data_IF_495499773704
#
_entry.id   IF_495499773704
#
_cell.length_a   1.000
_cell.length_b   1.000
_cell.length_c   1.000
_cell.angle_alpha   90.00
_cell.angle_beta   90.00
_cell.angle_gamma   90.00
#
_symmetry.space_group_name_H-M   'P 1'
#
loop_
_entity.id
_entity.type
_entity.pdbx_description
1 polymer ?
#
# COMPACT_ATOMS: atom_id res chain seq x y z
N UNK A 1 -10.16 20.39 -8.22
CA UNK A 1 -9.60 19.83 -9.05
C UNK A 1 -8.20 19.95 -9.13
N UNK A 2 -7.73 21.63 -8.70
CA UNK A 2 -5.96 21.62 -8.47
C UNK A 2 -5.92 21.55 -7.01
N UNK A 3 -6.26 20.54 -5.97
CA UNK A 3 -5.97 19.71 -5.03
C UNK A 3 -5.35 18.55 -5.61
N UNK A 4 -6.38 17.65 -6.28
CA UNK A 4 -5.64 16.65 -6.57
C UNK A 4 -4.64 16.23 -7.21
N UNK A 5 -3.88 17.55 -7.74
CA UNK A 5 -2.56 17.38 -8.58
C UNK A 5 -1.63 17.87 -7.99
N UNK A 6 -1.54 18.95 -6.94
CA UNK A 6 -0.49 19.26 -5.79
C UNK A 6 -0.58 18.09 -5.30
N UNK A 7 -1.17 17.06 -4.40
CA UNK A 7 -0.90 16.17 -3.27
C UNK A 7 0.21 15.35 -3.79
N UNK A 8 0.16 14.88 -5.57
CA UNK A 8 0.84 13.91 -5.39
C UNK A 8 2.59 14.72 -6.23
N UNK A 9 2.61 15.80 -6.85
CA UNK A 9 3.86 16.52 -6.86
C UNK A 9 4.69 17.06 -5.25
N UNK A 10 3.58 17.30 -4.39
CA UNK A 10 4.44 17.47 -3.19
C UNK A 10 5.00 16.66 -2.37
N UNK A 11 4.09 15.17 -2.70
CA UNK A 11 5.32 14.10 -2.35
C UNK A 11 6.22 13.17 -2.85
N UNK A 12 6.28 13.61 -4.43
CA UNK A 12 7.99 13.98 -5.45
C UNK A 12 8.66 14.92 -4.72
N UNK A 13 8.45 16.14 -4.35
CA UNK A 13 9.05 17.15 -3.79
C UNK A 13 9.54 16.94 -2.50
N UNK A 14 8.80 16.68 -1.69
CA UNK A 14 9.22 16.05 -0.15
C UNK A 14 10.06 14.74 -0.26
N UNK A 15 9.54 13.99 -1.27
CA UNK A 15 11.30 12.54 -1.51
C UNK A 15 12.43 12.67 -1.75
N UNK A 16 12.67 13.78 -3.04
CA UNK A 16 13.84 14.29 -3.41
C UNK A 16 14.13 15.07 -2.62
N UNK A 17 13.84 16.23 -1.64
CA UNK A 17 13.99 16.65 -0.78
C UNK A 17 14.69 15.86 0.76
N UNK A 18 13.98 15.03 1.14
CA UNK A 18 14.62 14.38 2.15
C UNK A 18 15.46 13.22 1.58
N UNK A 19 15.86 12.74 0.30
CA UNK A 19 16.91 11.78 0.19
C UNK A 19 17.98 12.64 -0.18
N UNK A 20 18.04 13.62 -0.55
CA UNK A 20 18.83 15.07 -0.70
C UNK A 20 19.44 15.47 0.32
N UNK A 21 18.89 15.72 1.68
CA UNK A 21 19.29 16.24 2.57
C UNK A 21 19.70 15.38 3.73
N UNK A 22 19.01 13.69 3.65
CA UNK A 22 19.41 13.02 4.48
C UNK A 22 21.22 12.55 4.29
N UNK A 23 21.85 12.78 5.77
CA UNK A 23 23.42 12.57 5.57
C UNK A 23 23.24 10.77 6.02
N UNK A 24 23.70 10.60 4.80
CA UNK A 24 24.76 9.00 4.59
C UNK A 24 26.15 9.28 4.72
N UNK A 25 27.13 8.10 5.76
CA UNK A 25 28.25 8.42 5.87
C UNK A 25 28.44 8.40 4.49
N UNK A 26 29.71 8.84 3.86
CA UNK A 26 30.03 8.45 2.13
C UNK A 26 30.75 7.28 1.66
N UNK A 27 30.91 6.81 2.75
CA UNK A 27 31.92 5.30 2.35
C UNK A 27 30.43 4.67 2.03
N UNK A 28 29.16 4.66 1.94
CA UNK A 28 27.93 4.18 2.10
C UNK A 28 27.72 4.23 0.53
N UNK A 29 27.78 5.72 0.19
CA UNK A 29 27.48 6.66 -1.12
C UNK A 29 28.60 6.17 -2.43
N UNK A 30 29.49 6.00 -2.09
CA UNK A 30 30.47 5.71 -3.45
C UNK A 30 30.00 4.34 -4.33
N UNK A 31 29.28 4.99 -5.47
CA UNK A 31 29.16 4.53 -6.49
C UNK A 31 29.61 5.08 -8.07
N UNK A 32 29.95 4.28 -8.55
CA UNK A 32 29.85 4.68 -10.08
C UNK A 32 29.08 4.77 -10.96
N UNK A 33 28.63 5.47 -11.86
CA UNK A 33 28.06 6.03 -12.87
C UNK A 33 27.57 4.52 -13.79
N UNK A 34 28.23 3.71 -14.05
CA UNK A 34 28.18 2.45 -14.69
C UNK A 34 27.11 1.62 -13.72
N UNK A 35 27.27 1.74 -11.94
CA UNK A 35 26.85 0.69 -11.37
C UNK A 35 25.53 1.14 -10.84
N UNK A 36 25.24 2.74 -10.69
CA UNK A 36 24.16 3.30 -10.60
C UNK A 36 23.21 2.68 -11.63
N UNK A 37 23.67 3.46 -12.95
CA UNK A 37 22.45 2.79 -14.16
C UNK A 37 22.60 1.49 -14.49
N UNK A 38 23.21 0.36 -13.77
CA UNK A 38 23.21 -0.70 -13.92
C UNK A 38 22.48 -1.01 -12.61
N UNK A 39 22.07 -0.67 -11.68
CA UNK A 39 21.32 -1.02 -10.40
C UNK A 39 19.51 -0.07 -11.52
N UNK A 40 19.67 1.17 -11.91
CA UNK A 40 18.78 1.02 -12.52
C UNK A 40 17.96 0.42 -13.58
N UNK A 41 18.73 -0.48 -14.05
CA UNK A 41 18.34 -1.36 -15.48
C UNK A 41 17.77 -2.48 -14.82
N UNK A 42 18.31 -3.40 -14.30
CA UNK A 42 17.85 -4.04 -13.51
C UNK A 42 16.47 -3.98 -12.15
N UNK A 43 16.48 -2.58 -11.58
CA UNK A 43 15.21 -2.23 -10.97
C UNK A 43 13.75 -1.91 -11.93
N UNK A 44 14.21 -2.00 -12.69
CA UNK A 44 13.35 -1.30 -14.41
C UNK A 44 13.04 -2.84 -15.14
N UNK A 45 13.95 -4.11 -15.12
CA UNK A 45 13.63 -5.16 -16.06
C UNK A 45 13.94 -4.49 -17.30
N UNK A 46 15.22 -3.70 -17.31
CA UNK A 46 15.62 -2.66 -18.94
C UNK A 46 17.17 -3.96 -19.35
N UNK A 47 16.93 -4.52 -20.20
CA UNK A 47 18.50 -6.02 -20.80
C UNK A 47 19.03 -4.91 -21.31
N UNK A 48 18.85 -3.74 -22.16
CA UNK A 48 20.26 -3.46 -23.39
C UNK A 48 20.22 -1.84 -23.09
N UNK A 49 21.24 -0.98 -23.53
CA UNK A 49 21.12 0.13 -23.97
C UNK A 49 20.31 0.75 -24.98
N UNK A 50 19.55 0.36 -25.55
CA UNK A 50 18.68 0.53 -26.92
C UNK A 50 16.65 1.04 -25.86
N UNK A 51 16.91 -0.22 -25.31
CA UNK A 51 15.76 -0.34 -23.96
C UNK A 51 15.82 1.15 -23.35
N UNK A 52 17.09 1.22 -22.51
CA UNK A 52 17.42 2.43 -21.78
C UNK A 52 17.39 3.46 -22.06
N UNK A 53 18.15 3.74 -24.10
CA UNK A 53 17.55 4.89 -24.18
C UNK A 53 16.13 4.93 -24.48
N UNK A 54 15.43 4.06 -24.89
CA UNK A 54 13.83 4.56 -25.16
C UNK A 54 13.13 4.52 -23.79
N UNK A 55 13.67 3.85 -22.67
CA UNK A 55 13.18 4.50 -21.47
C UNK A 55 13.15 5.89 -20.53
N UNK A 56 14.40 6.23 -21.51
CA UNK A 56 15.11 7.53 -20.74
C UNK A 56 14.40 8.75 -21.46
N UNK A 57 14.17 8.88 -23.01
CA UNK A 57 13.22 9.19 -23.77
C UNK A 57 12.13 9.37 -23.31
N UNK A 58 11.28 8.51 -23.09
CA UNK A 58 10.15 8.33 -22.31
C UNK A 58 9.54 9.20 -21.20
N UNK A 59 10.58 9.26 -20.27
CA UNK A 59 10.32 9.09 -18.86
C UNK A 59 10.86 10.12 -18.30
N UNK A 60 12.18 10.82 -19.07
CA UNK A 60 12.86 12.04 -18.31
C UNK A 60 12.84 13.22 -19.37
N UNK A 61 12.02 12.94 -20.93
CA UNK A 61 11.90 13.28 -21.16
C UNK A 61 13.41 14.48 -21.93
N UNK A 62 14.37 13.58 -21.79
CA UNK A 62 15.77 14.34 -22.26
C UNK A 62 16.86 13.41 -22.74
N UNK A 63 17.25 13.36 -23.75
CA UNK A 63 18.08 12.77 -24.09
C UNK A 63 19.80 12.88 -23.12
N UNK A 64 19.75 13.48 -22.68
CA UNK A 64 21.31 14.01 -22.14
C UNK A 64 21.70 13.22 -20.84
N UNK A 65 22.66 12.08 -21.40
CA UNK A 65 23.41 11.36 -20.70
C UNK A 65 23.64 11.54 -19.05
N UNK A 66 23.81 13.07 -18.76
CA UNK A 66 23.87 13.67 -17.39
C UNK A 66 22.90 13.59 -16.51
N UNK A 67 21.78 13.74 -17.11
CA UNK A 67 20.48 13.24 -16.54
C UNK A 67 19.80 12.00 -16.04
N UNK A 68 20.51 11.26 -16.93
CA UNK A 68 20.24 9.91 -16.82
C UNK A 68 21.26 9.34 -15.60
N UNK A 69 22.25 9.97 -15.32
CA UNK A 69 23.35 9.75 -14.48
C UNK A 69 22.89 9.98 -12.83
N UNK A 70 22.37 11.49 -13.11
CA UNK A 70 21.85 12.37 -11.59
C UNK A 70 20.58 11.12 -11.35
N UNK A 71 19.65 10.78 -12.18
CA UNK A 71 18.40 9.88 -11.95
C UNK A 71 18.64 8.86 -11.10
N UNK A 72 19.64 8.03 -12.06
CA UNK A 72 20.33 6.78 -11.21
C UNK A 72 21.11 6.91 -9.85
N UNK A 73 22.15 8.08 -9.63
CA UNK A 73 22.43 8.08 -8.34
C UNK A 73 21.15 8.25 -7.27
N UNK A 74 20.49 9.22 -7.78
CA UNK A 74 19.68 9.94 -7.03
C UNK A 74 18.67 8.23 -6.07
N UNK A 75 18.20 7.60 -7.52
CA UNK A 75 17.92 6.44 -6.94
C UNK A 75 18.85 5.22 -6.01
N UNK A 76 19.73 5.58 -6.42
CA UNK A 76 20.87 4.42 -5.48
C UNK A 76 21.16 4.93 -4.18
N UNK A 77 21.18 6.49 -4.20
CA UNK A 77 21.04 7.09 -2.42
C UNK A 77 19.53 6.75 -1.89
N UNK A 78 19.03 6.89 -2.84
CA UNK A 78 17.12 6.47 -1.94
C UNK A 78 17.04 4.97 -1.63
N UNK A 79 17.80 4.02 -2.49
CA UNK A 79 17.56 2.44 -1.77
C UNK A 79 18.70 2.17 -0.77
N UNK A 80 20.06 3.44 -0.29
CA UNK A 80 21.08 2.92 0.62
C UNK A 80 20.20 3.60 2.03
N UNK A 81 19.10 4.58 1.99
CA UNK A 81 18.76 5.16 2.67
C UNK A 81 17.68 4.38 3.18
N UNK A 82 16.80 3.56 2.27
CA UNK A 82 15.88 2.52 2.51
C UNK A 82 16.92 1.53 3.12
N UNK A 83 17.46 0.76 2.86
CA UNK A 83 18.09 -0.34 3.38
C UNK A 83 18.55 0.27 4.77
N UNK A 84 18.95 1.41 5.33
CA UNK A 84 19.80 1.79 6.22
C UNK A 84 18.05 2.06 7.37
N UNK A 85 17.26 2.39 6.71
CA UNK A 85 16.02 2.91 7.51
C UNK A 85 15.09 1.24 8.45
N UNK A 86 15.81 -0.10 7.96
CA UNK A 86 15.09 -1.35 8.26
C UNK A 86 16.41 -2.13 9.10
N UNK A 87 17.66 -1.41 8.71
CA UNK A 87 19.21 -2.24 9.30
C UNK A 87 18.57 -2.29 10.48
N UNK A 88 19.01 -3.59 11.16
CA UNK A 88 19.07 -3.66 12.83
C UNK A 88 18.20 -3.98 13.65
N UNK A 89 16.80 -3.71 13.14
CA UNK A 89 15.16 -3.75 13.42
C UNK A 89 14.25 -4.09 12.54
N UNK A 90 14.99 -4.33 11.28
CA UNK A 90 13.79 -5.53 10.21
C UNK A 90 12.51 -6.34 10.60
N UNK A 91 13.39 -7.69 11.74
CA UNK A 91 11.90 -8.30 12.00
C UNK A 91 11.20 -7.77 12.91
N UNK A 92 11.41 -6.53 13.99
CA UNK A 92 10.35 -6.08 14.52
C UNK A 92 9.47 -4.80 13.75
N UNK A 93 10.36 -4.02 13.02
CA UNK A 93 9.70 -3.20 11.68
C UNK A 93 8.77 -4.39 11.17
N UNK A 94 8.82 -5.04 10.78
CA UNK A 94 7.59 -6.17 9.78
C UNK A 94 6.53 -6.50 10.79
N UNK A 95 6.90 -7.04 12.08
CA UNK A 95 5.58 -7.17 12.88
C UNK A 95 4.93 -6.31 13.54
N UNK A 96 5.36 -4.74 13.18
CA UNK A 96 4.56 -3.78 13.13
C UNK A 96 3.60 -3.21 12.27
N UNK A 97 4.70 -3.81 11.21
CA UNK A 97 3.86 -3.05 9.81
C UNK A 97 2.97 -4.07 9.25
N UNK A 98 2.74 -5.75 9.82
CA UNK A 98 2.50 -7.09 9.33
C UNK A 98 0.65 -6.81 9.01
N UNK A 99 -0.12 -5.87 9.39
CA UNK A 99 -1.60 -4.98 9.35
C UNK A 99 -1.43 -4.68 7.75
N UNK A 100 -0.29 -4.28 7.16
CA UNK A 100 -0.09 -3.70 5.85
C UNK A 100 0.35 -4.40 4.90
N UNK A 101 1.18 -5.40 5.38
CA UNK A 101 1.94 -6.50 4.43
C UNK A 101 0.84 -7.38 4.52
N UNK A 102 0.30 -7.78 5.31
CA UNK A 102 -0.72 -9.08 4.87
C UNK A 102 -2.24 -9.06 4.01
N UNK A 103 -2.43 -9.34 3.43
CA UNK A 103 -3.38 -9.70 2.91
C UNK A 103 -4.89 -10.24 2.79
N UNK A 104 -5.73 -9.60 3.13
CA UNK A 104 -7.13 -10.54 2.82
C UNK A 104 -8.43 -10.68 2.11
N UNK A 105 -8.66 -11.37 1.86
CA UNK A 105 -10.01 -11.57 0.95
C UNK A 105 -10.99 -11.95 2.20
N UNK A 106 -12.01 -11.64 1.86
CA UNK A 106 -13.06 -11.48 3.09
C UNK A 106 -14.27 -11.17 2.01
N UNK A 107 -15.67 -11.88 2.71
CA UNK A 107 -16.65 -11.61 2.39
C UNK A 107 -17.64 -11.14 3.32
N UNK A 108 -18.61 -10.20 2.99
CA UNK A 108 -19.09 -9.05 3.72
C UNK A 108 -20.26 -8.69 3.21
N UNK A 109 -22.06 -8.63 4.39
CA UNK A 109 -23.01 -8.39 3.89
C UNK A 109 -22.76 -7.05 5.48
N UNK A 110 -24.16 -6.07 5.14
CA UNK A 110 -24.52 -5.08 5.99
C UNK A 110 -25.96 -5.38 5.47
N UNK A 111 -26.85 -4.99 6.81
CA UNK A 111 -28.39 -5.06 7.03
C UNK A 111 -28.33 -3.86 7.76
N UNK A 112 -29.52 -3.35 7.80
CA UNK A 112 -30.13 -2.45 8.84
C UNK A 112 -31.45 -3.35 10.32
N UNK A 113 -31.34 -4.42 9.39
CA UNK A 113 -32.32 -4.92 10.47
C UNK A 113 -31.86 -6.29 11.01
N UNK A 114 -31.71 -6.51 12.82
CA UNK A 114 -30.79 -7.42 13.40
C UNK A 114 -31.73 -8.26 12.85
N UNK A 115 -33.08 -8.90 13.13
CA UNK A 115 -33.83 -9.98 13.02
C UNK A 115 -32.92 -10.69 11.54
N UNK A 116 -33.14 -9.98 10.51
CA UNK A 116 -32.40 -10.53 9.28
C UNK A 116 -31.35 -10.71 9.33
N UNK A 117 -30.23 -9.85 9.95
CA UNK A 117 -29.17 -10.33 9.95
C UNK A 117 -28.48 -11.77 10.59
N UNK A 118 -29.33 -12.11 11.83
CA UNK A 118 -29.42 -13.04 12.12
C UNK A 118 -30.01 -14.42 11.72
N UNK A 119 -31.11 -14.07 10.93
CA UNK A 119 -31.69 -14.99 10.04
C UNK A 119 -30.93 -15.53 8.83
N UNK A 120 -30.24 -14.79 8.22
CA UNK A 120 -29.10 -14.80 7.34
C UNK A 120 -28.10 -16.19 7.60
N UNK A 121 -27.64 -14.89 8.87
CA UNK A 121 -26.19 -15.51 9.45
C UNK A 121 -26.90 -17.42 9.63
N UNK A 122 -27.91 -17.74 10.13
CA UNK A 122 -28.27 -19.24 10.46
C UNK A 122 -27.93 -19.95 8.84
N UNK A 123 -28.45 -19.26 8.00
CA UNK A 123 -28.77 -19.80 6.98
C UNK A 123 -27.51 -19.97 6.38
N UNK A 124 -26.85 -18.47 6.04
CA UNK A 124 -25.52 -18.81 5.31
C UNK A 124 -24.46 -19.91 6.70
N UNK A 125 -24.66 -20.21 7.76
CA UNK A 125 -24.18 -21.52 8.57
C UNK A 125 -24.38 -22.78 8.57
N UNK A 126 -25.33 -22.78 7.73
CA UNK A 126 -26.32 -24.31 7.75
C UNK A 126 -26.41 -24.61 6.12
N UNK A 127 -25.83 -23.74 5.57
CA UNK A 127 -25.45 -24.55 4.06
C UNK A 127 -26.84 -24.08 3.04
N UNK A 128 -27.91 -23.58 4.13
CA UNK A 128 -29.13 -23.30 3.32
C UNK A 128 -29.16 -21.94 1.83
N UNK A 129 -28.36 -21.12 2.47
CA UNK A 129 -28.04 -19.81 1.61
C UNK A 129 -26.77 -19.77 1.12
N UNK A 130 -26.28 -19.68 -0.18
CA UNK A 130 -24.62 -19.46 -0.46
C UNK A 130 -24.49 -17.88 -0.02
N UNK A 131 -23.02 -17.67 0.76
CA UNK A 131 -22.87 -16.25 1.22
C UNK A 131 -23.10 -15.39 0.26
N UNK A 132 -22.24 -15.73 -1.18
CA UNK A 132 -23.18 -14.10 -2.22
C UNK A 132 -23.92 -14.09 -2.66
N UNK A 133 -24.96 -15.09 -2.72
CA UNK A 133 -25.84 -15.41 -2.66
C UNK A 133 -27.00 -14.16 -2.25
N UNK A 134 -26.88 -14.76 -0.92
CA UNK A 134 -27.46 -13.98 0.46
C UNK A 134 -26.73 -12.12 0.22
N UNK A 135 -25.34 -12.07 -0.30
CA UNK A 135 -24.99 -10.92 -0.31
C UNK A 135 -25.57 -9.89 -1.30
N UNK A 136 -25.97 -10.88 -2.48
CA UNK A 136 -26.65 -9.82 -3.70
C UNK A 136 -27.58 -10.01 -3.11
N UNK A 137 -28.64 -10.47 -2.90
CA UNK A 137 -29.77 -10.32 -2.44
C UNK A 137 -30.05 -9.13 -1.18
N UNK A 138 -29.38 -9.46 -0.03
CA UNK A 138 -30.43 -8.99 1.20
C UNK A 138 -29.45 -7.82 1.20
N UNK A 139 -27.41 -7.51 1.04
CA UNK A 139 -26.64 -6.51 1.24
C UNK A 139 -27.18 -5.14 1.08
N UNK A 140 -27.06 -4.20 2.09
CA UNK A 140 -27.98 -2.64 1.46
C UNK A 140 -26.26 -2.17 0.99
N UNK A 141 -25.14 -2.42 1.40
CA UNK A 141 -23.86 -1.98 0.73
C UNK A 141 -23.47 -2.34 -0.50
N UNK A 142 -22.38 -1.74 -1.57
CA UNK A 142 -21.61 -1.42 -2.53
C UNK A 142 -21.21 -3.23 -2.96
N UNK A 143 -21.38 -3.85 -1.75
CA UNK A 143 -20.77 -5.42 -2.11
C UNK A 143 -21.68 -6.23 -2.50
N UNK A 144 -23.28 -5.63 -2.70
CA UNK A 144 -24.11 -6.84 -3.27
C UNK A 144 -23.91 -7.02 -4.76
N UNK A 145 -22.92 -6.05 -5.49
CA UNK A 145 -22.31 -6.10 -6.59
C UNK A 145 -21.34 -7.18 -6.90
N UNK A 146 -20.64 -7.03 -5.55
CA UNK A 146 -19.56 -8.55 -6.02
C UNK A 146 -20.12 -9.36 -5.19
N UNK A 147 -20.68 -9.89 -4.78
CA UNK A 147 -21.71 -11.46 -4.36
C UNK A 147 -20.51 -11.11 -2.69
N UNK A 148 -20.78 -10.21 -1.63
CA UNK A 148 -20.23 -9.48 -0.54
C UNK A 148 -18.96 -10.18 -0.70
N UNK A 149 -17.76 -10.37 -1.83
CA UNK A 149 -16.58 -10.09 -1.88
C UNK A 149 -15.57 -9.20 -1.78
N UNK A 150 -14.62 -8.63 -0.53
CA UNK A 150 -13.90 -7.50 -0.97
C UNK A 150 -12.47 -7.61 -0.72
N UNK A 151 -11.83 -7.39 -1.31
CA UNK A 151 -10.27 -7.37 -1.52
C UNK A 151 -9.58 -8.08 -2.40
N UNK A 152 -8.36 -8.46 -2.74
CA UNK A 152 -7.73 -8.58 -1.65
C UNK A 152 -7.18 -7.16 -1.33
N UNK A 153 -7.07 -6.82 0.55
CA UNK A 153 -6.83 -5.82 0.56
C UNK A 153 -6.04 -5.89 1.81
N UNK A 154 -4.93 -4.58 2.33
CA UNK A 154 -4.44 -4.97 3.96
C UNK A 154 -5.49 -4.59 5.05
N UNK A 155 -5.02 -4.81 6.47
CA UNK A 155 -5.49 -4.84 7.50
C UNK A 155 -6.35 -3.39 7.65
N UNK A 156 -5.49 -2.26 7.39
CA UNK A 156 -5.60 -1.11 7.31
C UNK A 156 -6.93 -0.53 6.81
N UNK A 157 -7.51 -1.21 5.83
CA UNK A 157 -8.41 -0.72 4.66
C UNK A 157 -9.72 -0.68 5.27
N UNK A 158 -10.08 -1.91 6.04
CA UNK A 158 -11.67 -2.21 6.30
C UNK A 158 -11.56 -1.11 7.40
N UNK A 159 -12.93 -1.35 8.06
CA UNK A 159 -13.46 -0.59 9.15
C UNK A 159 -12.54 -0.97 10.43
N UNK A 160 -12.05 -0.62 11.46
CA UNK A 160 -11.54 -1.15 12.41
C UNK A 160 -12.20 -2.25 13.39
N UNK A 161 -13.14 -2.61 13.41
CA UNK A 161 -14.20 -3.66 13.95
C UNK A 161 -13.82 -5.30 13.27
N UNK A 162 -14.12 -4.82 11.90
CA UNK A 162 -13.71 -5.72 10.61
C UNK A 162 -12.22 -6.37 10.84
N UNK A 163 -11.58 -5.25 11.05
CA UNK A 163 -10.30 -5.30 11.17
C UNK A 163 -9.97 -6.21 12.14
N UNK A 164 -9.77 -6.18 13.05
CA UNK A 164 -9.77 -6.33 14.57
C UNK A 164 -10.16 -8.09 14.62
N UNK A 165 -11.12 -8.43 13.80
CA UNK A 165 -11.49 -9.80 13.83
C UNK A 165 -10.58 -10.61 12.81
N UNK A 166 -10.48 -10.16 11.39
CA UNK A 166 -9.82 -10.87 10.51
C UNK A 166 -8.60 -11.34 10.74
N UNK A 167 -8.13 -9.86 11.83
CA UNK A 167 -6.43 -10.53 12.49
C UNK A 167 -6.53 -11.78 12.69
N UNK A 168 -7.61 -12.16 13.47
CA UNK A 168 -7.16 -13.51 14.48
C UNK A 168 -7.94 -14.35 13.61
N UNK A 169 -8.95 -14.16 12.72
CA UNK A 169 -10.10 -15.54 11.66
C UNK A 169 -9.24 -16.75 11.18
N UNK A 170 -9.59 -17.98 11.03
CA UNK A 170 -9.31 -18.61 10.63
C UNK A 170 -9.37 -18.86 9.21
N UNK A 171 -9.45 -19.27 8.56
CA UNK A 171 -9.65 -19.33 6.65
C UNK A 171 -10.96 -19.87 6.93
N UNK A 172 -12.58 -19.62 5.88
CA UNK A 172 -13.20 -19.47 5.95
C UNK A 172 -14.23 -19.69 7.46
N UNK A 173 -13.68 -18.69 8.26
CA UNK A 173 -14.41 -18.67 9.73
C UNK A 173 -15.18 -17.27 9.30
N UNK A 174 -16.75 -18.06 9.89
CA UNK A 174 -18.08 -17.27 9.92
C UNK A 174 -18.32 -16.11 11.00
N UNK A 175 -18.33 -15.15 10.89
CA UNK A 175 -18.66 -14.34 12.19
C UNK A 175 -20.13 -14.18 12.29
N UNK A 176 -20.63 -14.23 14.36
CA UNK A 176 -22.19 -13.71 14.28
C UNK A 176 -22.10 -13.01 14.09
N UNK A 177 -23.40 -12.20 13.65
CA UNK A 177 -24.01 -10.63 13.32
C UNK A 177 -23.43 -9.58 14.18
N UNK A 178 -22.64 -8.54 13.66
CA UNK A 178 -22.32 -7.53 15.01
C UNK A 178 -22.58 -6.14 14.32
N UNK A 179 -22.48 -5.28 15.50
CA UNK A 179 -23.10 -3.95 15.02
C UNK A 179 -21.90 -3.05 14.66
N UNK A 180 -21.95 -2.25 13.37
CA UNK A 180 -20.76 -1.65 12.95
C UNK A 180 -21.62 -0.33 12.54
N UNK A 181 -21.05 0.84 13.13
CA UNK A 181 -22.34 2.33 13.53
C UNK A 181 -23.42 1.97 13.14
N UNK A 182 -24.50 2.36 11.92
CA UNK A 182 -25.76 2.07 11.64
C UNK A 182 -26.05 0.65 11.25
N UNK A 183 -25.04 -0.32 11.02
CA UNK A 183 -25.34 -1.78 10.06
C UNK A 183 -25.27 -2.50 11.23
N UNK A 184 -25.80 -3.95 11.10
CA UNK A 184 -25.59 -5.20 11.40
C UNK A 184 -24.97 -5.77 10.12
N UNK A 185 -23.95 -6.51 10.72
CA UNK A 185 -22.89 -6.98 9.71
C UNK A 185 -22.16 -8.57 9.71
N UNK A 186 -22.29 -8.89 8.72
CA UNK A 186 -22.00 -10.87 8.70
C UNK A 186 -20.54 -10.73 7.88
N UNK A 187 -19.73 -10.66 8.25
CA UNK A 187 -18.17 -11.47 8.04
C UNK A 187 -17.94 -12.94 7.92
N UNK A 188 -17.35 -13.17 6.96
CA UNK A 188 -16.65 -14.57 6.64
C UNK A 188 -14.95 -14.27 6.14
N UNK A 189 -13.89 -14.93 6.63
CA UNK A 189 -12.81 -14.62 5.72
C UNK A 189 -12.87 -15.45 4.86
N UNK A 190 -12.26 -15.02 3.98
CA UNK A 190 -12.51 -16.32 2.38
C UNK A 190 -10.71 -16.66 2.64
N UNK A 191 -9.77 -15.81 2.50
CA UNK A 191 -8.58 -15.92 2.60
C UNK A 191 -7.56 -15.23 3.00
N UNK A 192 -6.17 -15.82 3.73
CA UNK A 192 -5.17 -14.69 3.87
C UNK A 192 -4.36 -14.95 3.53
N UNK A 193 -3.29 -14.51 2.97
CA UNK A 193 -1.86 -14.23 2.27
C UNK A 193 -1.06 -13.32 3.41
N UNK A 194 -0.39 -14.24 4.19
CA UNK A 194 0.56 -14.47 5.09
C UNK A 194 1.81 -13.45 4.54
N UNK A 195 2.13 -12.58 4.78
CA UNK A 195 3.59 -12.01 4.50
C UNK A 195 4.39 -12.87 5.02
N UNK A 196 5.91 -13.00 4.34
CA UNK A 196 6.69 -13.52 5.02
C UNK A 196 7.97 -12.62 5.27
N UNK A 197 8.79 -12.90 5.88
CA UNK A 197 10.31 -11.70 6.09
C UNK A 197 10.94 -11.94 5.22
N UNK A 198 10.75 -11.34 4.17
CA UNK A 198 11.88 -11.79 2.67
C UNK A 198 12.51 -10.72 2.14
N UNK A 199 13.28 -10.77 0.65
CA UNK A 199 14.12 -9.44 0.86
C UNK A 199 12.77 -8.29 -0.68
N UNK A 200 11.23 -9.02 -1.02
CA UNK A 200 10.44 -8.38 -1.81
C UNK A 200 9.84 -7.91 -0.53
N UNK A 201 9.55 -8.45 1.17
CA UNK A 201 9.03 -7.80 1.89
C UNK A 201 9.74 -7.00 2.80
N UNK A 202 11.32 -6.82 2.55
CA UNK A 202 11.75 -5.68 3.20
C UNK A 202 12.16 -4.94 2.15
N UNK A 203 11.50 -4.81 0.87
CA UNK A 203 12.00 -3.75 -0.16
C UNK A 203 10.60 -3.22 -0.08
N UNK A 204 9.43 -3.48 0.14
CA UNK A 204 7.89 -2.86 0.81
C UNK A 204 8.00 -2.19 2.03
N UNK A 205 8.43 -2.92 3.18
CA UNK A 205 8.51 -1.91 4.54
C UNK A 205 9.41 -0.73 4.26
N UNK A 206 10.91 -0.68 3.60
CA UNK A 206 11.36 -0.07 3.42
C UNK A 206 10.46 1.19 2.60
N UNK A 207 10.20 1.29 1.86
CA UNK A 207 8.83 2.24 0.86
C UNK A 207 8.09 2.77 1.74
N UNK A 208 7.44 1.74 2.83
CA UNK A 208 6.13 2.05 3.77
C UNK A 208 7.03 3.12 4.52
N UNK A 209 8.47 2.81 5.45
CA UNK A 209 8.83 3.97 6.42
C UNK A 209 9.03 4.65 5.51
N UNK A 210 9.79 5.09 4.45
CA UNK A 210 10.22 6.19 3.95
C UNK A 210 8.95 7.01 3.48
N UNK A 211 7.58 5.99 3.35
CA UNK A 211 6.44 7.12 3.07
C UNK A 211 6.34 7.87 4.26
N UNK A 212 6.28 6.97 5.43
CA UNK A 212 6.35 7.40 6.59
C UNK A 212 6.85 9.18 7.34
N UNK A 213 8.22 8.86 6.89
CA UNK A 213 9.08 10.04 6.97
C UNK A 213 8.87 11.23 6.06
N UNK A 214 8.51 11.17 4.66
CA UNK A 214 8.50 11.97 3.95
C UNK A 214 6.86 12.84 4.27
N UNK A 215 6.01 12.05 4.54
CA UNK A 215 4.71 12.68 5.43
C UNK A 215 4.43 13.76 5.46
N UNK A 216 5.38 14.47 6.89
CA UNK A 216 5.38 15.62 7.34
C UNK A 216 5.43 16.96 6.26
N UNK A 217 6.69 16.38 5.66
CA UNK A 217 7.55 17.31 4.50
C UNK A 217 6.67 17.56 3.12
N UNK A 218 5.69 16.70 3.37
CA UNK A 218 4.86 16.52 2.05
C UNK A 218 3.75 17.36 2.68
N UNK A 219 3.34 17.26 3.60
CA UNK A 219 2.41 18.14 4.33
C UNK A 219 2.25 20.24 4.13
N UNK A 220 3.53 20.14 4.14
CA UNK A 220 4.45 21.29 4.56
C UNK A 220 4.24 22.13 3.26
N UNK A 221 4.93 21.36 2.21
CA UNK A 221 5.15 21.68 0.78
C UNK A 221 3.48 22.14 0.20
N UNK A 222 2.90 20.97 0.69
CA UNK A 222 1.08 21.15 0.45
C UNK A 222 0.41 22.38 0.42
N UNK A 223 0.82 23.05 1.77
CA UNK A 223 -0.19 24.01 2.26
C UNK A 223 0.76 25.07 2.02
N UNK A 224 1.92 25.48 1.88
CA UNK A 224 2.61 26.14 1.13
C UNK A 224 2.11 26.69 -0.31
N UNK A 225 1.97 25.34 -1.34
CA UNK A 225 1.55 25.53 -2.51
C UNK A 225 0.18 26.29 -2.49
N UNK A 226 -0.63 25.65 -1.51
CA UNK A 226 -1.82 26.08 -1.71
C UNK A 226 -2.24 27.78 -1.37
N UNK A 227 -1.50 27.78 0.13
CA UNK A 227 -1.57 29.42 0.04
C UNK A 227 -0.98 30.32 -0.98
N UNK A 228 -0.02 29.92 -2.09
CA UNK A 228 0.89 30.86 -2.85
C UNK A 228 -0.88 30.78 -4.32
N UNK A 229 -1.35 30.07 -3.78
CA UNK A 229 -2.34 30.28 -5.01
C UNK A 229 -3.68 30.95 -4.67
N UNK A 230 -3.80 31.52 -3.07
CA UNK A 230 -4.50 32.22 -2.98
C UNK A 230 -4.71 33.86 -2.97
N UNK A 231 -3.05 34.16 -2.86
CA UNK A 231 -2.44 35.52 -2.75
C UNK A 231 -2.50 35.92 -4.15
#
# INVERSE_FOLDING_TARGET
AIGNLLEPLSRVQAEVRYVTECKIKNSDLVVTDHDAIAGLMKELNIKDRKELALWQKTNLLSNDPENLKEYARFLFKRRCIVNKLIEGNGEALFLRYKDRLDRVLYSFIRVEDQDLAYHLYYQIESGEIDFGEAATKYSDGPESKTQGIIGPCDLTVPHPDISSRLRTASPRQLFKPFLIDKWVAILRLEYRFDSEFNENTKNILGKLILGSKIKPISSEIYKDSITSFVD
#
